data_IF_371976838480
#
_entry.id   IF_371976838480
#
_cell.length_a   1.000
_cell.length_b   1.000
_cell.length_c   1.000
_cell.angle_alpha   90.00
_cell.angle_beta   90.00
_cell.angle_gamma   90.00
#
_symmetry.space_group_name_H-M   'P 1'
#
loop_
_entity.id
_entity.type
_entity.pdbx_description
1 polymer ?
#
# COMPACT_ATOMS: atom_id res chain seq x y z
N UNK A 1 -11.00 1.46 4.28
CA UNK A 1 -9.78 1.51 3.54
C UNK A 1 -8.94 0.95 4.63
N UNK A 2 -8.19 0.59 4.99
CA UNK A 2 -7.03 -0.53 5.41
C UNK A 2 -6.43 -0.38 5.41
N UNK A 3 -5.35 0.73 4.98
CA UNK A 3 -3.50 1.14 4.79
C UNK A 3 -3.20 1.03 5.84
N UNK A 4 -1.57 0.45 5.49
CA UNK A 4 -0.65 0.08 6.63
C UNK A 4 0.10 1.54 7.30
N UNK A 5 -0.15 2.52 6.67
CA UNK A 5 0.18 4.01 6.81
C UNK A 5 -0.31 5.67 6.15
N UNK A 6 -1.13 6.38 6.72
CA UNK A 6 -1.50 7.56 6.07
C UNK A 6 -0.07 8.65 5.89
N UNK A 7 0.32 9.16 5.45
CA UNK A 7 1.02 10.08 4.95
C UNK A 7 0.17 11.33 4.07
N UNK A 8 1.43 12.50 4.44
CA UNK A 8 1.11 14.26 3.86
C UNK A 8 0.32 13.35 2.39
N UNK A 9 1.24 12.79 1.47
CA UNK A 9 0.80 12.50 0.28
C UNK A 9 -0.59 12.23 0.12
N UNK A 10 -1.83 11.64 1.12
CA UNK A 10 -3.08 11.05 1.23
C UNK A 10 -3.68 12.37 1.62
N UNK A 11 -3.60 13.95 1.62
CA UNK A 11 -4.55 14.85 1.64
C UNK A 11 -6.07 14.62 0.73
N UNK A 12 -5.12 14.27 -0.39
CA UNK A 12 -7.01 13.92 -1.33
C UNK A 12 -7.84 13.40 -1.24
N UNK A 13 -7.64 12.32 0.27
CA UNK A 13 -8.53 11.52 0.75
C UNK A 13 -9.96 12.33 1.48
N UNK A 14 -9.53 13.35 1.96
CA UNK A 14 -10.17 14.40 2.64
C UNK A 14 -12.07 14.59 1.77
N UNK A 15 -11.48 14.37 0.56
CA UNK A 15 -12.82 15.27 -0.37
C UNK A 15 -13.32 13.80 -0.85
N UNK A 16 -12.90 12.63 -0.48
CA UNK A 16 -13.61 10.92 -0.63
C UNK A 16 -14.02 10.81 0.41
N UNK A 17 -13.73 11.07 1.29
CA UNK A 17 -14.60 11.07 2.90
C UNK A 17 -15.80 12.30 2.81
N UNK A 18 -15.25 13.43 2.54
CA UNK A 18 -16.67 14.46 2.21
C UNK A 18 -17.72 13.68 1.18
N UNK A 19 -17.55 13.22 0.47
CA UNK A 19 -18.00 12.56 -0.77
C UNK A 19 -18.80 11.27 -0.35
N UNK A 20 -18.66 10.42 0.71
CA UNK A 20 -18.75 9.46 1.24
C UNK A 20 -18.17 7.99 1.04
N UNK A 21 -17.19 8.40 -0.08
CA UNK A 21 -16.38 6.97 -0.77
C UNK A 21 -15.93 6.49 0.58
N UNK A 22 -15.48 6.85 2.09
CA UNK A 22 -14.50 6.42 2.15
C UNK A 22 -15.31 6.82 3.57
N UNK A 23 -15.36 5.91 4.23
CA UNK A 23 -16.89 5.85 5.64
C UNK A 23 -16.00 5.11 7.03
N UNK A 24 -15.18 4.36 6.59
CA UNK A 24 -13.76 3.54 7.72
C UNK A 24 -12.70 3.81 7.13
N UNK A 25 -11.99 4.05 8.70
CA UNK A 25 -10.49 4.07 7.69
C UNK A 25 -9.79 2.93 9.26
N UNK A 26 -9.21 2.26 8.97
CA UNK A 26 -7.99 1.63 9.74
C UNK A 26 -6.33 2.09 8.82
N UNK A 27 -5.65 2.26 10.27
CA UNK A 27 -4.83 2.68 10.09
C UNK A 27 -3.29 2.74 11.19
N UNK A 28 -1.96 2.66 10.95
CA UNK A 28 -1.16 2.95 12.01
C UNK A 28 -0.90 4.48 12.40
N UNK A 29 -1.07 4.79 11.42
CA UNK A 29 -0.79 6.51 11.65
C UNK A 29 -1.61 7.38 10.65
N UNK A 30 -1.86 8.91 10.83
CA UNK A 30 -2.16 9.99 10.38
C UNK A 30 -1.69 10.87 10.16
N UNK A 31 -1.05 11.69 9.20
CA UNK A 31 -0.47 12.82 9.33
C UNK A 31 -0.59 13.69 8.43
N UNK A 32 0.00 14.82 9.06
CA UNK A 32 -0.18 16.16 8.19
C UNK A 32 -1.82 16.99 7.98
N UNK A 33 -2.32 17.28 6.55
CA UNK A 33 -3.85 18.00 6.94
C UNK A 33 -4.57 16.84 6.79
N UNK A 34 -5.14 15.22 6.98
CA UNK A 34 -5.37 14.45 6.59
C UNK A 34 -6.22 14.32 8.07
N UNK A 35 -4.67 14.02 9.15
CA UNK A 35 -4.57 14.19 10.53
C UNK A 35 -5.28 15.01 11.17
N UNK A 36 -5.12 16.75 10.87
CA UNK A 36 -5.98 17.44 11.52
C UNK A 36 -7.38 17.82 11.20
N UNK A 37 -8.07 17.04 10.06
CA UNK A 37 -9.66 17.39 9.70
C UNK A 37 -9.90 16.45 10.35
N UNK A 38 -9.23 15.09 10.32
CA UNK A 38 -9.81 13.71 11.39
C UNK A 38 -10.07 14.67 12.42
N UNK A 39 -9.08 15.07 13.29
CA UNK A 39 -9.26 15.73 14.34
C UNK A 39 -10.50 16.35 14.07
N UNK A 40 -10.61 17.28 13.67
CA UNK A 40 -11.88 18.12 13.67
C UNK A 40 -13.02 17.59 13.18
N UNK A 41 -13.27 16.39 13.31
CA UNK A 41 -14.49 15.93 13.00
C UNK A 41 -15.05 15.46 11.79
N UNK A 42 -13.84 15.30 10.99
CA UNK A 42 -14.05 15.11 9.37
C UNK A 42 -14.84 13.72 8.91
N UNK A 43 -14.78 12.36 10.04
CA UNK A 43 -15.81 11.22 10.02
C UNK A 43 -16.42 11.01 11.00
N UNK A 44 -17.65 10.76 10.87
CA UNK A 44 -18.53 9.87 11.61
C UNK A 44 -18.50 8.98 12.72
N UNK A 45 -17.53 8.15 11.77
CA UNK A 45 -17.18 6.82 12.65
C UNK A 45 -15.46 7.10 13.11
N UNK A 46 -14.95 6.92 14.21
CA UNK A 46 -13.77 6.90 15.05
C UNK A 46 -12.76 6.15 13.61
N UNK A 47 -11.70 6.59 13.80
CA UNK A 47 -10.50 6.10 12.83
C UNK A 47 -10.56 5.03 13.98
N UNK A 48 -9.93 3.68 13.32
CA UNK A 48 -9.31 2.57 13.54
C UNK A 48 -7.65 2.49 13.94
N UNK A 49 -7.26 2.59 15.34
CA UNK A 49 -5.60 3.01 14.77
C UNK A 49 -4.90 1.76 15.93
N UNK A 50 -4.01 1.22 14.99
CA UNK A 50 -3.59 -0.09 15.30
C UNK A 50 -1.74 -0.35 15.32
N UNK A 51 -1.51 -0.80 15.50
CA UNK A 51 0.07 -1.06 15.39
C UNK A 51 0.58 -1.46 14.45
N UNK A 52 1.80 -2.18 13.65
CA UNK A 52 1.64 -2.82 12.29
C UNK A 52 1.71 -3.94 13.04
N UNK A 53 2.12 -5.05 14.08
CA UNK A 53 1.80 -5.90 14.52
C UNK A 53 0.25 -6.18 14.49
N UNK A 54 -0.58 -5.51 15.28
CA UNK A 54 -1.77 -5.18 15.92
C UNK A 54 -2.50 -4.98 14.46
N UNK A 55 -2.55 -4.82 13.65
CA UNK A 55 -3.05 -5.06 11.33
C UNK A 55 -2.85 -6.14 11.58
N UNK A 56 -2.19 -6.83 11.18
CA UNK A 56 -1.73 -8.44 11.28
C UNK A 56 -2.71 -9.43 11.80
N UNK A 57 -2.86 -9.17 13.25
CA UNK A 57 -3.62 -9.81 14.08
C UNK A 57 -5.06 -9.51 13.81
N UNK A 58 -5.46 -8.12 13.57
CA UNK A 58 -7.30 -7.53 12.84
C UNK A 58 -7.38 -8.84 11.37
N UNK A 59 -6.38 -8.77 10.69
CA UNK A 59 -6.75 -9.56 9.36
C UNK A 59 -6.46 -10.85 10.01
N UNK A 60 -5.91 -11.70 10.51
CA UNK A 60 -5.69 -13.08 10.68
C UNK A 60 -7.38 -13.27 11.47
N UNK A 61 -7.48 -12.27 12.83
CA UNK A 61 -9.06 -12.73 13.10
C UNK A 61 -10.15 -12.84 12.62
N UNK A 62 -10.19 -11.96 11.42
CA UNK A 62 -10.79 -11.74 10.71
C UNK A 62 -12.13 -10.85 11.15
N UNK A 63 -11.59 -9.63 12.19
CA UNK A 63 -12.35 -8.62 12.24
C UNK A 63 -11.93 -7.19 10.85
N UNK A 64 -10.89 -7.47 10.43
CA UNK A 64 -10.73 -6.85 9.24
C UNK A 64 -10.40 -7.50 7.84
N UNK A 65 -11.48 -7.86 7.41
CA UNK A 65 -11.22 -8.56 5.66
C UNK A 65 -11.08 -7.86 4.84
N UNK A 66 -10.36 -7.98 4.04
CA UNK A 66 -9.47 -7.13 2.54
C UNK A 66 -10.28 -8.19 1.41
N UNK A 67 -11.01 -6.99 0.57
CA UNK A 67 -11.72 -7.81 -0.32
C UNK A 67 -11.34 -7.69 -1.43
N UNK A 68 -9.96 -6.06 -2.00
CA UNK A 68 -9.54 -6.22 -2.63
C UNK A 68 -8.30 -5.04 -2.52
N UNK A 69 -6.91 -6.01 -2.23
CA UNK A 69 -5.77 -5.33 -2.23
C UNK A 69 -4.51 -4.68 -3.60
N UNK A 70 -5.01 -3.20 -3.68
CA UNK A 70 -4.09 -2.48 -4.54
C UNK A 70 -3.14 -2.42 -3.95
N UNK A 71 -2.01 -2.90 -4.81
CA UNK A 71 -0.63 -3.13 -4.39
C UNK A 71 0.29 -2.69 -5.22
N UNK A 72 0.59 -1.12 -5.15
CA UNK A 72 1.85 -0.30 -6.30
C UNK A 72 3.29 -1.29 -5.97
N UNK A 73 3.91 -1.67 -7.07
CA UNK A 73 4.98 -2.33 -6.86
C UNK A 73 5.79 -1.54 -8.59
N UNK A 74 7.40 -1.55 -7.67
CA UNK A 74 8.09 -1.06 -9.37
C UNK A 74 8.30 -1.62 -10.60
N UNK A 75 8.20 -2.70 -10.56
CA UNK A 75 8.23 -4.13 -11.80
C UNK A 75 7.44 -5.37 -10.86
N UNK A 76 6.92 -6.24 -11.91
CA UNK A 76 6.51 -7.05 -12.26
C UNK A 76 6.74 -8.12 -13.32
N UNK A 77 6.99 -9.38 -13.13
CA UNK A 77 6.40 -10.19 -14.46
C UNK A 77 4.73 -10.14 -14.87
N UNK A 78 4.82 -10.98 -16.13
CA UNK A 78 3.10 -11.06 -16.14
C UNK A 78 2.52 -12.05 -15.56
N UNK A 79 3.29 -12.74 -14.99
CA UNK A 79 2.44 -13.87 -13.58
C UNK A 79 2.77 -13.38 -12.25
N UNK A 80 2.55 -12.09 -11.89
CA UNK A 80 2.68 -11.56 -10.39
C UNK A 80 4.06 -11.24 -10.10
N UNK A 81 4.99 -11.87 -10.17
CA UNK A 81 6.31 -12.14 -9.46
C UNK A 81 6.88 -10.62 -9.22
N UNK A 82 6.23 -9.98 -8.04
CA UNK A 82 7.03 -8.68 -8.09
C UNK A 82 8.38 -8.19 -7.09
N UNK A 83 8.89 -7.39 -7.16
CA UNK A 83 9.93 -7.14 -5.82
C UNK A 83 9.95 -5.20 -6.20
N UNK A 84 10.31 -5.01 -5.16
CA UNK A 84 11.02 -3.55 -4.99
C UNK A 84 12.60 -2.93 -5.05
N UNK A 85 13.18 -4.05 -5.20
CA UNK A 85 14.65 -3.79 -5.85
C UNK A 85 15.09 -3.32 -7.77
N UNK A 86 13.97 -3.39 -8.73
CA UNK A 86 14.44 -3.01 -9.63
C UNK A 86 12.81 -2.18 -10.36
N UNK A 87 13.09 -1.63 -11.78
CA UNK A 87 12.34 -0.42 -11.77
C UNK A 87 12.63 0.60 -11.53
N UNK A 88 11.48 1.51 -11.77
CA UNK A 88 11.50 3.07 -11.36
C UNK A 88 11.78 3.33 -9.67
N UNK A 89 10.47 3.39 -8.55
CA UNK A 89 10.26 3.71 -7.73
C UNK A 89 10.77 2.22 -6.83
N UNK A 90 12.31 2.48 -6.85
CA UNK A 90 12.55 1.13 -6.43
C UNK A 90 12.47 1.31 -4.22
N UNK A 91 11.41 0.90 -3.70
CA UNK A 91 11.11 1.33 -2.22
C UNK A 91 11.94 0.42 -1.55
N UNK A 92 12.18 -0.91 -2.13
CA UNK A 92 13.10 -1.87 -1.30
C UNK A 92 12.31 -2.95 -1.33
N UNK A 93 12.14 -3.00 0.87
CA UNK A 93 10.87 -4.19 1.22
C UNK A 93 9.68 -3.54 0.87
N UNK A 94 8.71 -4.97 0.58
CA UNK A 94 7.37 -5.02 0.48
C UNK A 94 7.06 -5.49 1.52
N UNK A 95 7.30 -5.18 3.17
CA UNK A 95 6.92 -6.56 4.11
C UNK A 95 5.92 -6.38 4.49
N UNK A 96 4.99 -5.06 4.01
CA UNK A 96 3.44 -4.42 4.95
C UNK A 96 2.52 -5.47 3.37
N UNK A 97 3.23 -5.01 2.35
CA UNK A 97 2.35 -5.63 0.93
C UNK A 97 2.53 -7.38 0.76
N UNK A 98 3.39 -7.91 1.60
CA UNK A 98 2.86 -9.46 1.29
C UNK A 98 2.24 -9.58 2.51
N UNK A 99 1.62 -9.29 3.54
CA UNK A 99 0.70 -9.50 4.04
C UNK A 99 -0.61 -9.12 3.62
N UNK A 100 -1.02 -8.12 2.87
CA UNK A 100 -2.28 -8.05 1.96
C UNK A 100 -2.01 -8.76 0.92
N UNK A 101 -1.16 -9.27 0.56
CA UNK A 101 -1.16 -10.63 -0.99
C UNK A 101 -1.26 -11.82 -0.03
N UNK A 102 -1.44 -12.03 1.06
CA UNK A 102 -1.56 -13.36 1.72
C UNK A 102 -2.84 -13.50 2.16
N UNK A 103 -3.26 -12.23 2.06
CA UNK A 103 -4.82 -12.60 3.08
C UNK A 103 -6.18 -11.74 2.32
N UNK A 104 -6.13 -11.01 1.11
CA UNK A 104 -6.63 -10.55 0.43
C UNK A 104 -7.34 -11.54 -0.47
N UNK A 105 -8.55 -11.09 -0.28
CA UNK A 105 -9.36 -11.78 -1.57
C UNK A 105 -9.08 -11.81 -2.93
N UNK A 106 -8.91 -10.51 -3.17
CA UNK A 106 -8.07 -10.06 -4.10
C UNK A 106 -7.56 -9.70 -4.66
N UNK A 107 -5.96 -9.93 -5.25
CA UNK A 107 -4.73 -9.21 -5.27
C UNK A 107 -4.40 -8.49 -5.90
N UNK A 108 -4.58 -7.39 -6.60
CA UNK A 108 -3.99 -6.19 -7.91
C UNK A 108 -3.35 -5.63 -7.49
N UNK A 109 -1.67 -5.40 -8.51
CA UNK A 109 -0.59 -5.57 -8.54
C UNK A 109 -1.14 -4.20 -9.52
N UNK A 110 -0.22 -2.55 -9.22
CA UNK A 110 -0.01 -1.78 -10.01
C UNK A 110 1.18 -1.65 -10.59
N UNK A 111 1.67 -1.76 -11.20
CA UNK A 111 3.31 -1.94 -11.93
C UNK A 111 3.95 -0.80 -12.85
N UNK A 112 5.02 -0.39 -12.35
CA UNK A 112 5.40 0.74 -13.37
C UNK A 112 6.35 0.09 -14.43
N UNK A 113 6.97 -1.02 -13.99
CA UNK A 113 7.70 -1.74 -15.33
C UNK A 113 7.43 -3.08 -15.23
N UNK A 114 7.39 -3.64 -16.91
CA UNK A 114 7.35 -5.29 -16.95
C UNK A 114 8.87 -5.86 -17.02
N UNK A 115 9.01 -6.93 -16.40
CA UNK A 115 9.82 -7.58 -16.88
C UNK A 115 10.11 -8.99 -17.03
N UNK A 116 11.15 -9.85 -17.53
CA UNK A 116 10.80 -11.14 -18.37
C UNK A 116 10.90 -12.01 -17.30
N UNK A 117 9.70 -13.11 -17.29
CA UNK A 117 9.16 -14.19 -16.55
C UNK A 117 10.86 -15.42 -16.56
N UNK A 118 11.44 -15.45 -14.92
CA UNK A 118 10.22 -15.46 -14.04
C UNK A 118 11.20 -14.20 -13.40
N UNK A 119 10.49 -13.18 -12.60
CA UNK A 119 11.15 -12.21 -11.98
C UNK A 119 11.73 -12.72 -10.70
N UNK A 120 12.73 -12.37 -10.34
CA UNK A 120 13.62 -12.94 -9.08
C UNK A 120 14.66 -11.97 -8.49
N UNK A 121 14.38 -11.29 -7.20
CA UNK A 121 13.60 -12.49 -5.89
C UNK A 121 12.15 -11.37 -5.76
N UNK A 122 11.11 -12.45 -6.01
CA UNK A 122 9.73 -12.62 -5.97
C UNK A 122 9.44 -12.26 -3.92
N UNK A 123 9.18 -11.16 -4.32
CA UNK A 123 8.78 -10.93 -2.42
C UNK A 123 7.09 -10.80 -2.48
N UNK A 124 6.25 -10.87 -3.29
CA UNK A 124 5.01 -10.93 -4.13
C UNK A 124 5.33 -11.99 -5.32
N UNK A 125 4.38 -13.53 -4.78
CA UNK A 125 4.85 -14.10 -5.77
C UNK A 125 3.81 -14.44 -6.83
N UNK A 126 3.98 -14.94 -7.78
CA UNK A 126 2.75 -15.14 -8.85
C UNK A 126 1.33 -16.00 -8.07
N UNK A 127 1.25 -17.00 -7.38
CA UNK A 127 0.37 -17.40 -6.65
C UNK A 127 -0.55 -16.36 -5.73
N UNK A 128 -0.55 -15.21 -5.46
CA UNK A 128 -0.50 -14.45 -4.58
C UNK A 128 -1.47 -13.43 -5.60
N UNK A 129 -1.27 -13.38 -6.56
CA UNK A 129 -1.93 -12.06 -7.60
C UNK A 129 -3.18 -12.72 -8.18
N UNK A 130 -3.85 -12.16 -8.74
CA UNK A 130 -5.12 -12.19 -9.37
C UNK A 130 -4.89 -11.15 -10.82
N UNK A 131 -4.26 -10.15 -10.65
CA UNK A 131 -4.39 -8.90 -11.62
C UNK A 131 -3.47 -8.08 -11.60
N UNK A 132 -2.95 -7.43 -13.15
CA UNK A 132 -1.65 -6.67 -12.92
C UNK A 132 -1.80 -5.53 -13.89
N UNK A 133 -1.76 -4.34 -13.81
CA UNK A 133 -2.07 -3.45 -14.71
C UNK A 133 -0.83 -2.38 -14.31
N UNK A 134 -0.36 -2.27 -15.71
CA UNK A 134 0.51 -1.34 -15.90
C UNK A 134 0.27 0.35 -15.72
N UNK A 135 1.77 0.75 -14.77
CA UNK A 135 0.92 2.29 -14.14
C UNK A 135 2.04 3.77 -15.05
N UNK A 136 2.01 4.76 -15.09
CA UNK A 136 3.44 5.41 -15.15
C UNK A 136 4.87 5.39 -13.91
N UNK A 137 3.57 5.74 -12.62
CA UNK A 137 4.59 5.89 -11.81
C UNK A 137 3.43 5.43 -10.48
N UNK A 138 4.67 4.73 -9.58
CA UNK A 138 3.52 4.16 -8.67
C UNK A 138 3.45 5.13 -7.16
N UNK A 139 5.18 6.04 -7.43
CA UNK A 139 6.08 6.61 -6.35
C UNK A 139 6.84 7.67 -7.18
N UNK A 140 7.10 8.55 -5.86
CA UNK A 140 8.35 9.86 -6.84
C UNK A 140 9.82 8.90 -6.58
N UNK A 141 10.53 8.10 -7.69
CA UNK A 141 11.85 7.74 -7.86
C UNK A 141 13.12 8.94 -7.01
N UNK A 142 12.52 10.12 -7.50
CA UNK A 142 13.42 11.00 -6.99
C UNK A 142 13.80 11.06 -5.40
N UNK A 143 12.41 11.22 -4.80
CA UNK A 143 12.40 10.82 -3.22
C UNK A 143 12.67 9.50 -2.39
N UNK A 144 12.02 8.59 -2.92
CA UNK A 144 12.36 7.02 -3.01
C UNK A 144 13.97 6.79 -2.65
N UNK A 145 14.57 7.01 -4.12
CA UNK A 145 16.03 6.63 -3.46
C UNK A 145 17.21 7.82 -2.56
N UNK A 146 16.12 8.93 -2.95
CA UNK A 146 17.10 9.94 -2.12
C UNK A 146 17.60 9.90 -0.26
N UNK A 147 17.03 8.77 0.23
CA UNK A 147 17.33 8.20 1.56
C UNK A 147 18.24 7.59 2.48
N UNK A 148 19.38 7.51 1.66
CA UNK A 148 20.09 7.04 2.75
C UNK A 148 21.91 7.07 2.75
N UNK A 149 21.61 8.24 1.92
CA UNK A 149 23.31 9.57 2.12
C UNK A 149 23.62 10.28 3.70
N UNK A 150 23.29 9.28 4.73
CA UNK A 150 24.46 9.99 5.47
C UNK A 150 25.75 9.50 4.98
N UNK A 151 26.90 10.76 3.88
CA UNK A 151 28.73 10.60 3.15
C UNK A 151 28.73 11.11 4.98
N UNK A 152 29.12 10.28 5.96
CA UNK A 152 29.86 10.64 6.95
C UNK A 152 31.50 9.86 6.60
#
# INVERSE_FOLDING_TARGET
LASSSLIDAHWPLIEHIKNGVIRQIYTSGLRGKLGEEISAGLMENPVQIHSHGGRVQLIQSGELSIDVAFLGVPCCDEFGNANGFSGKSRCGSLGYARVDAEHAKCVVLLTEAWVDYPNYPASIAQDQVDLIVQVDEVGDPQKITAGAIRLT
#
